data_IF_744917700933
#
_entry.id   IF_744917700933
#
_cell.length_a   1.000
_cell.length_b   1.000
_cell.length_c   1.000
_cell.angle_alpha   90.00
_cell.angle_beta   90.00
_cell.angle_gamma   90.00
#
_symmetry.space_group_name_H-M   'P 1'
#
loop_
_entity.id
_entity.type
_entity.pdbx_description
1 polymer ?
#
# COMPACT_ATOMS: atom_id res chain seq x y z
N UNK A 1 1.23 -9.35 -12.74
CA UNK A 1 -0.30 -8.82 -12.61
C UNK A 1 -1.55 -9.45 -13.59
N UNK A 2 -1.27 -8.89 -15.03
CA UNK A 2 -2.48 -9.53 -15.74
C UNK A 2 -2.75 -10.62 -15.74
N UNK A 3 -1.82 -11.68 -15.23
CA UNK A 3 -2.16 -13.15 -15.38
C UNK A 3 -3.29 -13.64 -13.99
N UNK A 4 -3.03 -12.31 -12.69
CA UNK A 4 -3.96 -12.49 -11.75
C UNK A 4 -5.40 -12.27 -12.31
N UNK A 5 -5.66 -11.15 -12.72
CA UNK A 5 -6.40 -10.46 -13.47
C UNK A 5 -7.23 -11.55 -14.44
N UNK A 6 -6.40 -12.29 -15.74
CA UNK A 6 -6.75 -13.28 -16.36
C UNK A 6 -7.22 -14.51 -15.78
N UNK A 7 -6.88 -14.97 -14.42
CA UNK A 7 -7.50 -16.27 -13.08
C UNK A 7 -8.40 -15.54 -12.85
N UNK A 8 -9.29 -14.37 -13.22
CA UNK A 8 -10.61 -13.63 -12.32
C UNK A 8 -10.14 -13.17 -11.15
N UNK A 9 -9.39 -13.13 -10.48
CA UNK A 9 -9.08 -12.30 -9.24
C UNK A 9 -9.80 -10.72 -9.65
N UNK A 10 -10.43 -10.81 -8.59
CA UNK A 10 -11.50 -9.33 -8.44
C UNK A 10 -10.58 -8.29 -7.64
N UNK A 11 -9.87 -8.77 -6.34
CA UNK A 11 -9.39 -7.94 -5.35
C UNK A 11 -8.15 -8.76 -4.90
N UNK A 12 -7.13 -7.47 -4.83
CA UNK A 12 -5.35 -7.73 -4.94
C UNK A 12 -4.85 -6.72 -3.65
N UNK A 13 -4.23 -7.16 -3.19
CA UNK A 13 -3.50 -6.03 -1.86
C UNK A 13 -2.24 -6.74 -2.09
N UNK A 14 -1.84 -5.33 -2.30
CA UNK A 14 0.17 -5.51 -2.71
C UNK A 14 0.97 -4.81 -0.80
N UNK A 15 1.77 -5.36 -0.94
CA UNK A 15 2.47 -4.77 0.17
C UNK A 15 4.42 -4.82 -0.46
N UNK A 16 4.78 -3.59 0.40
CA UNK A 16 6.45 -3.85 -0.09
C UNK A 16 6.88 -2.68 1.07
N UNK A 17 8.12 -2.60 0.63
CA UNK A 17 8.90 -1.65 1.34
C UNK A 17 9.38 -0.06 0.63
N UNK A 18 9.46 0.58 1.54
CA UNK A 18 10.00 2.19 0.98
C UNK A 18 10.93 3.01 1.78
N UNK A 19 11.61 3.40 0.37
CA UNK A 19 12.48 4.77 1.09
C UNK A 19 11.94 5.88 1.56
N UNK A 20 12.09 6.81 2.52
CA UNK A 20 11.45 7.87 3.09
C UNK A 20 12.41 8.92 2.95
N UNK A 21 11.82 10.16 2.48
CA UNK A 21 12.16 11.58 2.09
C UNK A 21 12.52 12.72 3.35
N UNK A 22 11.38 12.21 4.21
CA UNK A 22 11.10 13.23 5.54
C UNK A 22 11.95 12.15 6.89
N UNK A 23 11.97 12.37 8.09
CA UNK A 23 12.19 11.70 9.03
C UNK A 23 11.54 10.90 9.46
N UNK A 24 10.99 10.20 8.88
CA UNK A 24 10.00 9.12 9.29
C UNK A 24 11.15 7.64 10.08
N UNK A 25 11.02 6.99 11.16
CA UNK A 25 11.33 5.87 11.82
C UNK A 25 11.17 4.82 10.71
N UNK A 26 12.25 4.15 11.44
CA UNK A 26 12.26 2.72 10.81
C UNK A 26 10.84 1.77 11.24
N UNK A 27 10.58 0.71 10.03
CA UNK A 27 9.03 -0.65 10.72
C UNK A 27 7.92 0.67 10.83
N UNK A 28 7.40 1.73 10.12
CA UNK A 28 6.19 2.58 10.21
C UNK A 28 5.65 2.23 8.99
N UNK A 29 4.41 2.11 9.54
CA UNK A 29 3.38 1.51 8.16
C UNK A 29 2.72 3.10 7.79
N UNK A 30 3.10 3.41 6.62
CA UNK A 30 2.81 4.06 5.53
C UNK A 30 1.03 3.82 4.77
N UNK A 31 0.12 4.34 4.91
CA UNK A 31 -0.97 4.12 4.08
C UNK A 31 -0.96 5.31 3.24
N UNK A 32 -0.44 4.63 1.60
CA UNK A 32 -0.67 6.03 0.48
C UNK A 32 -2.10 6.04 0.73
N UNK A 33 -2.37 7.19 0.34
CA UNK A 33 -4.05 7.78 -0.19
C UNK A 33 -3.52 7.92 -1.94
N UNK A 34 -2.05 8.11 -2.61
CA UNK A 34 -2.14 8.58 -4.03
C UNK A 34 -0.89 7.71 -3.77
N UNK A 35 -0.20 6.86 -5.06
CA UNK A 35 1.01 6.30 -5.06
C UNK A 35 1.09 6.27 -6.44
N UNK A 36 2.74 6.70 -6.93
CA UNK A 36 3.20 7.70 -8.02
C UNK A 36 2.73 6.81 -9.42
N UNK A 37 2.30 7.82 -10.44
CA UNK A 37 2.03 7.12 -11.80
C UNK A 37 3.09 7.65 -13.10
N UNK A 38 4.13 6.33 -13.14
CA UNK A 38 4.95 6.83 -14.28
C UNK A 38 4.11 6.62 -15.38
N UNK A 39 4.71 6.95 -16.72
CA UNK A 39 3.97 6.63 -18.35
C UNK A 39 4.60 5.18 -18.29
N UNK A 40 3.29 4.62 -19.16
CA UNK A 40 3.92 3.43 -19.82
C UNK A 40 2.44 2.53 -20.18
N UNK A 41 2.50 1.12 -20.17
CA UNK A 41 1.59 0.23 -20.34
C UNK A 41 0.10 0.66 -19.48
N UNK A 42 -0.16 1.45 -18.76
CA UNK A 42 -1.24 1.75 -17.51
C UNK A 42 -2.25 1.83 -18.27
N UNK A 43 -2.15 2.91 -19.54
CA UNK A 43 -3.59 3.46 -20.33
C UNK A 43 -4.49 2.29 -20.85
N UNK A 44 -4.30 1.01 -20.48
CA UNK A 44 -5.05 0.02 -20.83
C UNK A 44 -6.47 -0.32 -19.98
N UNK A 45 -6.13 0.33 -18.96
CA UNK A 45 -7.20 -0.11 -17.37
C UNK A 45 -7.67 1.16 -16.83
N UNK A 46 -7.05 2.62 -17.09
CA UNK A 46 -7.17 3.68 -16.86
C UNK A 46 -6.87 5.06 -17.55
N UNK A 47 -8.21 5.69 -17.68
CA UNK A 47 -7.90 6.74 -18.14
C UNK A 47 -6.78 8.04 -18.30
N UNK A 48 -6.02 8.67 -19.31
CA UNK A 48 -4.65 9.18 -19.04
C UNK A 48 -4.62 10.51 -17.60
N UNK A 49 -3.86 10.42 -16.83
CA UNK A 49 -3.75 11.25 -15.84
C UNK A 49 -2.63 10.82 -14.70
N UNK A 50 -2.13 12.55 -14.26
CA UNK A 50 -0.96 12.66 -13.71
C UNK A 50 -0.63 11.54 -12.22
N UNK A 51 -1.72 11.79 -11.86
CA UNK A 51 -2.49 11.17 -10.54
C UNK A 51 -3.15 10.54 -11.04
N UNK A 52 -3.66 9.35 -9.84
CA UNK A 52 -4.83 8.49 -9.18
C UNK A 52 -4.83 8.33 -8.21
N UNK A 53 -6.26 8.27 -7.31
CA UNK A 53 -6.35 8.29 -6.03
C UNK A 53 -6.63 6.83 -5.21
N UNK A 54 -6.53 6.16 -4.02
CA UNK A 54 -7.02 5.31 -3.50
C UNK A 54 -8.32 5.02 -3.05
N UNK A 55 -9.20 3.75 -3.39
CA UNK A 55 -10.40 3.73 -3.25
C UNK A 55 -10.59 4.09 -0.99
N UNK A 56 -11.65 5.38 -1.03
CA UNK A 56 -11.85 5.78 0.28
C UNK A 56 -12.38 4.64 1.31
N UNK A 57 -13.21 3.36 0.62
CA UNK A 57 -13.37 2.34 1.20
C UNK A 57 -12.23 1.49 1.67
N UNK A 58 -10.96 1.29 1.03
CA UNK A 58 -10.20 0.62 1.26
C UNK A 58 -9.25 1.42 2.12
N UNK A 59 -8.84 2.70 2.03
CA UNK A 59 -8.34 3.67 2.99
C UNK A 59 -8.99 3.21 4.62
N UNK A 60 -10.06 3.27 4.66
CA UNK A 60 -10.51 3.20 5.76
C UNK A 60 -10.88 1.97 6.62
N UNK A 61 -10.93 0.99 5.35
CA UNK A 61 -10.64 -0.54 5.84
C UNK A 61 -9.10 -0.65 6.12
N UNK A 62 -8.09 -0.34 5.84
CA UNK A 62 -6.60 -0.78 6.34
C UNK A 62 -6.24 0.30 7.17
N UNK A 63 -6.80 1.38 7.59
CA UNK A 63 -6.71 2.02 9.04
C UNK A 63 -7.04 1.54 9.90
N UNK A 64 -8.65 1.01 9.56
CA UNK A 64 -9.57 0.33 10.91
C UNK A 64 -8.76 -1.05 11.36
N UNK A 65 -8.49 -1.83 10.33
CA UNK A 65 -7.10 -2.75 10.58
C UNK A 65 -5.83 -2.35 11.53
N UNK A 66 -5.21 -1.81 10.75
CA UNK A 66 -3.99 -0.99 11.56
C UNK A 66 -4.38 -0.36 13.06
N UNK A 67 -5.46 0.23 13.01
CA UNK A 67 -6.00 0.43 14.65
C UNK A 67 -6.19 -0.53 15.26
N UNK A 68 -7.16 -1.48 15.30
CA UNK A 68 -7.82 -2.39 16.16
C UNK A 68 -6.06 -3.62 16.41
N UNK A 69 -5.02 -3.77 15.40
CA UNK A 69 -3.89 -4.35 15.76
C UNK A 69 -2.82 -3.38 16.35
N UNK A 70 -3.33 -2.11 17.07
CA UNK A 70 -2.67 -1.35 17.58
C UNK A 70 -0.89 -0.61 17.15
N UNK A 71 -1.27 -1.26 15.96
CA UNK A 71 -0.20 -0.58 14.99
C UNK A 71 -0.25 1.26 14.75
N UNK A 72 0.99 1.74 14.83
CA UNK A 72 0.76 3.16 14.80
C UNK A 72 1.48 3.37 13.49
N UNK A 73 0.32 4.14 12.05
CA UNK A 73 1.11 4.21 11.22
C UNK A 73 1.12 6.17 10.61
N UNK A 74 1.20 6.34 9.60
CA UNK A 74 1.69 7.52 9.09
C UNK A 74 0.63 7.52 7.78
N UNK A 75 -0.22 8.65 7.22
CA UNK A 75 -1.10 8.81 6.10
C UNK A 75 0.01 9.27 4.89
N UNK A 76 0.12 8.70 3.71
CA UNK A 76 1.50 9.10 3.19
C UNK A 76 0.38 9.84 1.63
N UNK A 77 0.59 10.90 1.60
CA UNK A 77 0.83 11.66 0.23
C UNK A 77 1.61 11.54 -0.90
N UNK A 78 1.83 10.01 -1.22
CA UNK A 78 2.78 10.12 -2.62
C UNK A 78 2.17 10.45 -3.90
N UNK A 79 2.81 11.03 -4.96
CA UNK A 79 2.37 11.10 -6.30
C UNK A 79 1.13 10.05 -6.61
N UNK A 80 0.16 9.94 -7.39
CA UNK A 80 -1.08 9.42 -7.53
C UNK A 80 -1.50 8.06 -7.79
N UNK A 81 -1.72 6.76 -8.18
CA UNK A 81 -2.19 5.98 -8.38
C UNK A 81 -3.29 5.15 -7.50
N UNK A 82 -4.47 4.26 -7.69
CA UNK A 82 -5.93 3.50 -7.27
C UNK A 82 -4.74 1.80 -7.23
N UNK A 83 -4.44 2.04 -6.27
CA UNK A 83 -3.95 0.61 -5.54
C UNK A 83 -4.19 0.42 -4.44
N UNK A 84 -4.51 -1.10 -4.04
CA UNK A 84 -5.12 -1.31 -2.59
C UNK A 84 -3.04 -1.78 -2.19
N UNK A 85 -2.35 -0.55 -2.38
CA UNK A 85 -1.23 -0.97 -1.30
C UNK A 85 -0.86 -0.49 -0.02
N UNK A 86 -0.26 -1.30 0.85
CA UNK A 86 0.52 -0.67 2.08
C UNK A 86 1.59 -1.04 1.81
N UNK A 87 2.13 0.03 2.60
CA UNK A 87 3.64 0.53 2.34
C UNK A 87 4.53 0.59 3.98
N UNK A 88 5.62 -0.14 4.12
CA UNK A 88 6.46 0.25 5.23
C UNK A 88 7.42 0.66 4.93
N UNK A 89 8.07 1.41 6.05
CA UNK A 89 9.44 2.00 5.61
C UNK A 89 10.83 0.86 5.75
N UNK A 90 11.75 0.74 5.16
CA UNK A 90 12.83 0.25 4.84
C UNK A 90 14.16 0.65 4.60
N UNK A 91 14.54 1.99 4.26
CA UNK A 91 15.38 2.65 3.88
C UNK A 91 14.93 3.98 4.19
N UNK A 92 16.25 5.05 3.68
CA UNK A 92 15.91 6.25 3.65
C UNK A 92 16.91 7.08 2.75
N UNK A 93 16.31 8.07 2.28
CA UNK A 93 16.97 9.23 1.70
C UNK A 93 16.66 10.27 2.29
N UNK A 94 16.46 10.98 3.39
CA UNK A 94 15.87 11.85 4.08
C UNK A 94 17.36 12.57 4.67
N UNK A 95 18.67 12.39 4.25
CA UNK A 95 19.80 12.65 4.43
C UNK A 95 20.54 12.22 3.20
N UNK A 96 21.41 12.53 1.77
CA UNK A 96 21.98 12.57 1.23
C UNK A 96 23.37 12.44 1.58
N UNK A 97 23.75 12.17 2.24
CA UNK A 97 25.45 12.01 3.02
C UNK A 97 25.40 11.08 3.90
N UNK A 98 24.19 10.40 4.38
CA UNK A 98 23.95 9.23 5.37
C UNK A 98 22.59 8.76 4.89
N UNK A 99 23.06 7.73 3.23
CA UNK A 99 22.28 6.47 3.25
C UNK A 99 22.43 5.36 4.41
N UNK A 100 21.24 4.93 5.09
CA UNK A 100 20.97 3.78 6.02
C UNK A 100 19.87 2.45 5.44
N UNK A 101 20.07 1.50 5.18
CA UNK A 101 19.59 0.77 4.30
C UNK A 101 18.59 -0.22 5.37
N UNK A 102 18.64 0.03 6.69
CA UNK A 102 17.43 -0.77 7.37
C UNK A 102 16.67 -1.84 7.08
N UNK A 103 17.61 -2.97 7.28
CA UNK A 103 17.64 -4.14 6.78
C UNK A 103 16.96 -4.52 6.02
N UNK A 104 16.66 -3.65 4.45
CA UNK A 104 15.81 -3.36 3.93
C UNK A 104 14.15 -3.90 4.21
N UNK A 105 14.16 -3.93 5.34
CA UNK A 105 12.60 -3.67 6.20
C UNK A 105 11.98 -5.00 6.07
N UNK A 106 13.00 -6.08 6.22
CA UNK A 106 13.24 -7.87 7.03
C UNK A 106 11.83 -8.27 7.60
N UNK A 107 12.10 -7.46 8.96
CA UNK A 107 11.57 -7.41 9.97
C UNK A 107 9.62 -7.15 9.77
N UNK A 108 9.65 -6.40 9.10
CA UNK A 108 8.19 -5.84 8.93
C UNK A 108 7.22 -7.02 7.56
N UNK A 109 7.93 -7.72 6.85
CA UNK A 109 7.57 -8.60 5.55
C UNK A 109 6.13 -9.47 6.59
N UNK A 110 6.50 -10.19 7.51
CA UNK A 110 5.72 -11.72 8.33
C UNK A 110 4.29 -10.76 8.75
N UNK A 111 4.78 -9.21 9.08
CA UNK A 111 3.53 -8.40 9.78
C UNK A 111 2.57 -7.97 8.64
N UNK A 112 3.30 -7.81 7.69
CA UNK A 112 2.13 -6.94 6.37
C UNK A 112 1.43 -7.98 5.70
N UNK A 113 2.08 -9.40 5.62
CA UNK A 113 1.15 -10.32 4.50
C UNK A 113 0.23 -10.24 5.75
N UNK A 114 0.36 -10.68 7.08
CA UNK A 114 -0.71 -10.85 7.98
C UNK A 114 -2.19 -10.38 7.95
N UNK A 115 -1.31 -9.02 7.70
CA UNK A 115 -2.16 -7.79 8.17
C UNK A 115 -3.05 -7.67 6.74
N UNK A 116 -3.03 -8.36 5.55
CA UNK A 116 -3.82 -8.06 4.27
C UNK A 116 -4.39 -9.08 4.32
N UNK A 117 -4.42 -10.32 4.82
CA UNK A 117 -5.11 -11.78 4.65
C UNK A 117 -6.04 -11.04 5.99
N UNK A 118 -5.74 -10.21 7.04
CA UNK A 118 -6.84 -10.19 8.02
C UNK A 118 -7.61 -8.73 7.05
N UNK A 119 -6.99 -7.75 6.34
CA UNK A 119 -8.14 -6.87 5.79
C UNK A 119 -9.23 -7.74 4.36
N UNK A 120 -8.47 -8.76 3.97
CA UNK A 120 -9.00 -9.73 2.69
C UNK A 120 -10.43 -10.28 3.73
N UNK A 121 -9.65 -10.85 5.21
CA UNK A 121 -10.90 -11.45 5.38
C UNK A 121 -12.43 -10.80 6.04
N UNK A 122 -11.85 -9.72 6.38
CA UNK A 122 -12.74 -8.39 6.77
C UNK A 122 -13.83 -8.06 5.38
N UNK A 123 -13.44 -7.70 4.24
CA UNK A 123 -13.98 -7.66 3.02
C UNK A 123 -15.15 -8.71 2.98
N UNK A 124 -14.54 -10.03 3.16
CA UNK A 124 -15.59 -10.94 2.70
C UNK A 124 -16.93 -11.49 4.18
N UNK A 125 -16.22 -11.22 5.25
CA UNK A 125 -17.46 -10.89 6.22
C UNK A 125 -18.15 -9.33 5.96
N UNK A 126 -18.22 -8.40 5.87
CA UNK A 126 -18.79 -7.22 5.53
C UNK A 126 -19.72 -7.93 4.33
N UNK A 127 -20.05 -8.86 4.03
CA UNK A 127 -20.83 -9.49 3.31
C UNK A 127 -20.50 -8.39 1.29
N UNK A 128 -19.78 -8.12 1.07
CA UNK A 128 -19.46 -6.65 -0.14
C UNK A 128 -18.33 -7.24 -1.20
N UNK A 129 -18.97 -8.27 -1.69
CA UNK A 129 -17.45 -9.38 -2.84
C UNK A 129 -18.42 -9.11 -4.22
N UNK A 130 -18.80 -7.72 -4.50
CA UNK A 130 -18.95 -6.66 -5.55
C UNK A 130 -19.54 -7.84 -6.38
N UNK A 131 -20.51 -7.35 -6.43
CA UNK A 131 -21.48 -6.95 -7.54
C UNK A 131 -20.90 -5.67 -8.62
N UNK A 132 -20.71 -6.33 -9.56
CA UNK A 132 -20.20 -5.18 -11.08
C UNK A 132 -21.13 -5.24 -12.07
#
# INVERSE_FOLDING_TARGET
MDWLIGYGVKEMISTGTCGILVPIAENRFLVPVKALRDEGTSYHYVAPSRYIDIDPKMLRLIEKTLLAQGLAYAVAQLRGILWRQLLFTADTLADVEVCDQRNWGADSFSFALHLCLEVLNTLEKDGKATDF
#
